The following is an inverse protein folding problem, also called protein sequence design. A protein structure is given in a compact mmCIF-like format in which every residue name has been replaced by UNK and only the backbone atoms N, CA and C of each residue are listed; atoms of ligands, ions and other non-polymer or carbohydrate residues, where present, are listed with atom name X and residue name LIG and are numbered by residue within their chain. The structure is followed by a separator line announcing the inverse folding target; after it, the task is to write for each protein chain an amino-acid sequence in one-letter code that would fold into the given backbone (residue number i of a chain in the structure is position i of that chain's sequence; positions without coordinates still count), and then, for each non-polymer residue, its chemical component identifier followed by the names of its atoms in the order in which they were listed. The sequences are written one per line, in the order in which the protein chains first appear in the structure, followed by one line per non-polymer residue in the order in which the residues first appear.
data_IF_925320969830
#
_entry.id   IF_925320969830
#
_cell.length_a   1.000
_cell.length_b   1.000
_cell.length_c   1.000
_cell.angle_alpha   90.00
_cell.angle_beta   90.00
_cell.angle_gamma   90.00
#
_symmetry.space_group_name_H-M   'P 1'
#
loop_
_entity.id
_entity.type
_entity.pdbx_description
1 polymer ?
#
# COMPACT_ATOMS: atom_id res chain seq x y z
N UNK A 1 -24.14 -2.39 18.60
CA UNK A 1 -24.41 -3.69 17.83
C UNK A 1 -22.85 -3.90 17.64
N UNK A 2 -22.91 -5.15 17.28
CA UNK A 2 -21.52 -5.95 17.17
C UNK A 2 -20.73 -5.63 15.87
N UNK A 3 -19.89 -5.09 15.58
CA UNK A 3 -18.93 -5.23 13.53
C UNK A 3 -18.16 -6.06 13.97
N UNK A 4 -18.22 -7.30 13.20
CA UNK A 4 -17.83 -8.56 13.25
C UNK A 4 -16.58 -8.68 12.07
N UNK A 5 -15.38 -7.81 11.76
CA UNK A 5 -14.99 -8.83 10.65
C UNK A 5 -13.97 -10.00 10.50
N UNK A 6 -13.66 -10.37 9.60
CA UNK A 6 -12.76 -11.89 8.96
C UNK A 6 -11.41 -11.11 8.24
N UNK A 7 -10.60 -11.68 8.75
CA UNK A 7 -9.44 -11.56 7.74
C UNK A 7 -8.30 -10.66 7.41
N UNK A 8 -7.54 -10.42 6.62
CA UNK A 8 -6.10 -9.63 6.27
C UNK A 8 -7.18 -8.13 6.90
N UNK A 9 -8.32 -7.45 5.71
CA UNK A 9 -8.57 -6.75 5.46
C UNK A 9 -9.36 -6.05 6.74
N UNK A 10 -9.93 -7.00 7.63
CA UNK A 10 -10.78 -6.87 8.46
C UNK A 10 -9.73 -6.26 9.77
N UNK A 11 -8.48 -7.10 9.62
CA UNK A 11 -7.39 -6.33 10.69
C UNK A 11 -6.65 -5.13 10.42
N UNK A 12 -6.39 -5.21 8.62
CA UNK A 12 -5.86 -3.65 8.78
C UNK A 12 -6.74 -2.41 8.55
N UNK A 13 -8.40 -2.65 8.84
CA UNK A 13 -9.47 -1.66 8.89
C UNK A 13 -9.48 -1.34 10.50
N UNK A 14 -9.25 -2.26 11.21
CA UNK A 14 -9.02 -2.22 12.59
C UNK A 14 -8.15 -1.37 13.30
N UNK A 15 -6.57 -2.06 12.39
CA UNK A 15 -5.83 -1.13 13.00
C UNK A 15 -5.47 -0.19 12.18
N UNK A 16 -5.88 0.39 11.41
CA UNK A 16 -5.94 2.13 10.68
C UNK A 16 -6.72 2.96 11.50
N UNK A 17 -7.97 1.99 11.87
CA UNK A 17 -8.85 3.04 12.94
C UNK A 17 -8.87 3.40 14.29
N UNK A 18 -8.25 1.84 14.97
CA UNK A 18 -7.76 1.79 16.31
C UNK A 18 -6.49 2.15 16.79
N UNK A 19 -5.46 2.02 15.79
CA UNK A 19 -3.85 2.33 16.13
C UNK A 19 -2.87 2.86 14.95
N UNK A 20 -3.87 4.20 14.46
CA UNK A 20 -2.88 4.66 13.79
C UNK A 20 -1.91 5.55 13.98
N UNK A 21 -1.82 5.85 15.31
CA UNK A 21 -0.59 6.72 15.95
C UNK A 21 0.20 5.49 15.85
N UNK A 22 0.29 4.13 16.74
CA UNK A 22 0.48 3.18 16.81
C UNK A 22 1.77 2.86 15.33
N UNK A 23 0.94 2.77 14.66
CA UNK A 23 1.54 2.46 12.97
C UNK A 23 2.48 3.53 12.72
N UNK A 24 2.59 5.01 12.96
CA UNK A 24 2.90 6.25 12.55
C UNK A 24 3.94 6.41 13.47
N UNK A 25 4.11 5.82 14.42
CA UNK A 25 5.08 6.32 15.43
C UNK A 25 6.45 5.96 15.23
N UNK A 26 6.71 4.32 14.75
CA UNK A 26 8.03 4.29 14.27
C UNK A 26 8.92 5.42 13.27
N UNK A 27 7.65 6.42 12.57
CA UNK A 27 8.11 7.48 11.21
C UNK A 27 8.12 8.65 12.14
N UNK A 28 8.15 8.97 13.32
CA UNK A 28 7.94 10.13 14.02
C UNK A 28 6.55 10.72 13.43
N UNK A 29 5.85 10.06 13.05
CA UNK A 29 4.62 10.82 12.77
C UNK A 29 3.08 10.73 13.80
N UNK A 30 1.95 11.07 13.11
CA UNK A 30 0.58 10.91 13.92
C UNK A 30 -0.37 10.50 13.06
N UNK A 31 -1.30 10.12 13.73
CA UNK A 31 -3.09 10.26 13.12
C UNK A 31 -3.32 11.73 13.16
N UNK A 32 -2.91 12.61 14.08
CA UNK A 32 -3.44 13.71 14.10
C UNK A 32 -2.70 14.42 12.70
N UNK A 33 -1.53 14.32 12.38
CA UNK A 33 -0.81 14.86 11.08
C UNK A 33 -1.39 14.25 10.19
N UNK A 34 -2.75 13.00 9.74
CA UNK A 34 -3.38 12.24 8.72
C UNK A 34 -4.65 13.41 7.99
N UNK A 35 -4.05 13.33 6.74
CA UNK A 35 -4.56 14.32 5.92
C UNK A 35 -5.53 13.34 5.38
N UNK A 36 -4.98 12.02 4.62
CA UNK A 36 -6.84 11.32 4.24
C UNK A 36 -5.85 9.74 3.96
N UNK A 37 -7.00 8.95 4.06
CA UNK A 37 -6.47 7.51 4.24
C UNK A 37 -7.78 6.50 3.13
N UNK A 38 -6.59 6.01 2.40
CA UNK A 38 -7.75 5.34 1.52
C UNK A 38 -7.40 3.53 2.38
N UNK A 39 -8.78 3.11 2.73
CA UNK A 39 -8.61 1.81 3.13
C UNK A 39 -9.28 0.63 1.87
N UNK A 40 -8.06 -0.16 1.30
CA UNK A 40 -8.71 -0.82 0.12
C UNK A 40 -8.72 -0.11 -0.83
N UNK A 41 -7.75 0.70 -1.87
CA UNK A 41 -8.27 1.60 -2.98
C UNK A 41 -7.32 -0.10 -4.08
N UNK A 42 -8.91 -0.08 -5.01
CA UNK A 42 -8.45 -1.04 -5.92
C UNK A 42 -7.87 -0.25 -7.59
N UNK A 43 -7.25 -0.92 -8.15
CA UNK A 43 -6.80 -0.20 -9.68
C UNK A 43 -6.94 -1.30 -10.61
N UNK A 44 -7.84 -2.39 -10.70
CA UNK A 44 -7.82 -3.28 -11.18
C UNK A 44 -7.40 -4.56 -10.95
N UNK A 45 -7.95 -5.89 -11.60
CA UNK A 45 -7.52 -7.54 -11.05
C UNK A 45 -6.43 -7.94 -11.88
N UNK A 46 -6.26 -7.51 -13.38
CA UNK A 46 -5.52 -7.65 -14.36
C UNK A 46 -3.93 -7.68 -13.94
N UNK A 47 -3.47 -8.50 -13.45
CA UNK A 47 -1.86 -8.14 -13.19
C UNK A 47 -1.33 -9.45 -13.68
N UNK A 48 -0.78 -8.80 -15.00
CA UNK A 48 0.14 -9.65 -16.04
C UNK A 48 1.31 -9.61 -14.96
N UNK A 49 1.22 -11.37 -15.27
CA UNK A 49 2.76 -11.71 -14.20
C UNK A 49 3.88 -11.04 -14.67
N UNK A 50 5.09 -11.74 -14.19
CA UNK A 50 6.49 -10.72 -14.87
C UNK A 50 6.99 -11.95 -16.04
N UNK A 51 5.73 -13.13 -16.00
CA UNK A 51 6.34 -13.97 -17.19
C UNK A 51 5.91 -13.97 -18.35
N UNK A 52 4.32 -12.73 -18.74
CA UNK A 52 3.57 -12.20 -19.35
C UNK A 52 4.32 -11.69 -20.42
N UNK A 53 3.83 -11.59 -21.81
CA UNK A 53 4.78 -10.65 -22.79
C UNK A 53 4.74 -9.22 -22.20
N UNK A 54 5.88 -8.59 -22.38
CA UNK A 54 5.55 -7.29 -22.25
C UNK A 54 5.19 -6.40 -22.82
N UNK A 55 4.76 -6.87 -24.00
CA UNK A 55 3.68 -5.90 -24.91
C UNK A 55 2.46 -6.05 -24.29
N UNK A 56 2.21 -6.79 -23.33
CA UNK A 56 0.61 -7.19 -22.52
C UNK A 56 0.78 -6.45 -21.42
N UNK A 57 1.47 -5.58 -21.02
CA UNK A 57 1.71 -5.11 -19.25
C UNK A 57 0.90 -3.54 -19.22
N UNK A 58 -0.50 -3.79 -18.99
CA UNK A 58 -1.18 -2.36 -18.49
C UNK A 58 -0.33 -1.93 -17.81
N UNK A 59 -1.41 -0.73 -17.68
CA UNK A 59 -0.96 -0.13 -16.00
C UNK A 59 -1.92 -0.81 -14.96
N UNK A 60 -1.32 -1.47 -14.22
CA UNK A 60 -2.05 -2.43 -13.39
C UNK A 60 -1.01 -2.47 -11.86
N UNK A 61 -2.16 -1.82 -11.26
CA UNK A 61 -1.76 -1.46 -10.17
C UNK A 61 -1.90 -2.35 -8.61
N UNK A 62 -3.07 -3.64 -8.93
CA UNK A 62 -3.86 -3.96 -8.19
C UNK A 62 -4.56 -3.58 -7.13
N UNK A 63 -4.61 -4.04 -5.76
CA UNK A 63 -5.17 -3.13 -4.89
C UNK A 63 -4.17 -2.93 -3.62
N UNK A 64 -3.97 -2.16 -2.72
CA UNK A 64 -3.25 -1.70 -1.37
C UNK A 64 -4.16 -2.25 -0.67
N UNK A 65 -3.80 -2.78 0.70
CA UNK A 65 -4.05 -2.88 1.59
C UNK A 65 -5.09 -1.54 2.57
N UNK A 66 -3.77 -0.72 2.51
CA UNK A 66 -4.11 1.08 2.66
C UNK A 66 -3.14 1.95 2.29
N UNK A 67 -3.59 3.24 1.55
CA UNK A 67 -2.75 4.41 1.63
C UNK A 67 -3.05 5.35 2.36
N UNK A 68 -1.92 6.12 3.56
CA UNK A 68 -2.17 7.03 4.20
C UNK A 68 -1.47 7.80 3.87
N UNK A 69 -1.75 9.37 3.82
CA UNK A 69 -1.21 10.28 3.76
C UNK A 69 -0.83 11.70 4.68
N UNK A 70 0.11 11.57 5.46
CA UNK A 70 0.06 12.60 6.49
C UNK A 70 1.00 13.93 5.76
N UNK A 71 0.70 14.48 6.92
CA UNK A 71 1.99 16.47 6.23
C UNK A 71 3.23 15.62 5.78
N UNK A 72 4.00 14.49 6.55
CA UNK A 72 5.10 14.54 6.64
C UNK A 72 5.35 13.23 5.43
N UNK A 73 4.77 12.28 5.18
CA UNK A 73 4.87 11.14 4.62
C UNK A 73 3.69 10.85 3.64
N UNK A 74 3.98 9.89 2.29
CA UNK A 74 2.77 9.06 2.06
C UNK A 74 2.95 7.75 2.14
N UNK A 75 2.56 6.82 3.08
CA UNK A 75 3.07 5.70 3.67
C UNK A 75 1.87 4.23 2.34
N UNK A 76 2.45 3.56 1.79
CA UNK A 76 1.97 2.43 1.32
C UNK A 76 2.16 1.03 2.07
N UNK A 77 0.76 0.76 2.41
CA UNK A 77 0.98 -0.20 3.23
C UNK A 77 0.22 -1.59 2.56
N UNK A 78 1.56 -2.99 2.98
CA UNK A 78 0.51 -4.15 2.78
C UNK A 78 0.58 -4.68 4.18
N UNK A 79 -0.41 -5.07 4.41
CA UNK A 79 -0.87 -6.04 5.55
C UNK A 79 -0.57 -7.29 5.74
N UNK A 80 -0.38 -7.58 6.57
CA UNK A 80 0.38 -9.74 6.99
C UNK A 80 -0.54 -9.60 8.06
N UNK A 81 -0.58 -10.62 8.91
CA UNK A 81 -1.07 -11.27 10.00
C UNK A 81 -0.24 -12.72 10.37
N UNK A 82 -0.35 -12.50 11.67
CA UNK A 82 1.12 -13.23 11.91
C UNK A 82 0.82 -14.88 11.96
N UNK A 83 -0.41 -15.24 11.71
CA UNK A 83 -0.65 -16.72 11.52
C UNK A 83 -0.56 -16.94 9.65
N UNK A 84 -0.70 -15.63 8.74
CA UNK A 84 -0.45 -15.63 7.33
C UNK A 84 0.71 -16.93 6.89
N UNK A 85 0.80 -17.30 5.94
CA UNK A 85 1.90 -18.31 5.64
C UNK A 85 2.95 -17.69 4.56
N UNK A 86 2.85 -15.97 4.85
CA UNK A 86 3.51 -15.57 3.90
C UNK A 86 4.67 -14.52 5.08
N UNK A 87 4.20 -14.83 6.64
CA UNK A 87 4.93 -14.62 7.94
C UNK A 87 5.75 -15.55 8.26
N UNK A 88 6.86 -16.17 7.82
CA UNK A 88 7.78 -17.12 8.59
C UNK A 88 8.44 -16.27 9.84
N UNK A 89 9.47 -17.19 10.32
CA UNK A 89 10.09 -16.86 11.80
C UNK A 89 11.30 -15.96 11.65
N UNK A 90 11.64 -15.83 10.38
CA UNK A 90 12.91 -15.01 10.09
C UNK A 90 12.46 -13.93 9.59
N UNK A 91 11.40 -13.60 8.49
CA UNK A 91 11.17 -12.77 7.19
C UNK A 91 9.86 -12.60 6.74
N UNK A 92 9.34 -11.80 6.52
CA UNK A 92 8.06 -11.52 5.84
C UNK A 92 8.20 -11.69 4.34
N UNK A 93 8.00 -12.56 3.66
CA UNK A 93 7.66 -12.55 1.99
C UNK A 93 6.46 -12.36 1.36
N UNK A 94 6.38 -11.18 0.40
CA UNK A 94 5.94 -10.69 -0.57
C UNK A 94 5.86 -11.00 -1.72
N UNK A 95 5.01 -11.33 -2.23
CA UNK A 95 4.94 -11.41 -4.00
C UNK A 95 5.66 -10.63 -5.06
N UNK A 96 6.34 -10.71 -6.07
CA UNK A 96 7.07 -10.33 -7.08
C UNK A 96 5.97 -8.93 -7.08
N UNK A 97 4.70 -9.03 -7.73
CA UNK A 97 3.54 -8.34 -7.73
C UNK A 97 3.52 -7.41 -7.18
N UNK A 98 3.24 -7.64 -5.75
CA UNK A 98 3.12 -6.93 -4.53
C UNK A 98 4.25 -5.78 -4.37
N UNK A 99 5.84 -6.02 -4.43
CA UNK A 99 6.87 -5.37 -4.89
C UNK A 99 6.81 -3.89 -5.84
N UNK A 100 6.37 -4.84 -6.93
CA UNK A 100 6.43 -4.01 -8.48
C UNK A 100 5.41 -2.70 -8.14
N UNK A 101 3.98 -3.15 -7.41
CA UNK A 101 2.98 -2.08 -7.55
C UNK A 101 3.36 -1.13 -6.71
N UNK A 102 4.38 -1.24 -5.34
CA UNK A 102 4.68 -0.45 -4.56
C UNK A 102 5.69 1.01 -5.18
N UNK A 103 6.60 0.32 -6.40
CA UNK A 103 7.39 1.14 -7.11
C UNK A 103 6.70 1.80 -8.16
N UNK A 104 5.61 1.19 -8.97
CA UNK A 104 4.87 1.96 -9.95
C UNK A 104 3.98 2.73 -9.17
N UNK A 105 3.73 2.53 -8.48
CA UNK A 105 2.67 4.21 -7.46
C UNK A 105 3.34 5.07 -6.83
N UNK A 106 4.49 4.48 -6.22
CA UNK A 106 5.76 5.75 -5.81
C UNK A 106 6.44 6.55 -6.70
N UNK A 107 6.24 5.42 -8.33
CA UNK A 107 6.55 6.53 -9.28
C UNK A 107 5.53 7.61 -9.37
N UNK A 108 4.56 7.59 -9.81
CA UNK A 108 3.33 8.12 -10.07
C UNK A 108 3.29 9.54 -8.44
N UNK A 109 2.91 9.10 -7.44
CA UNK A 109 3.30 10.08 -6.40
C UNK A 109 4.72 10.88 -6.50
N UNK A 110 5.83 10.84 -6.61
CA UNK A 110 6.85 11.32 -6.74
C UNK A 110 6.52 11.99 -8.82
N UNK A 111 6.12 11.72 -9.65
CA UNK A 111 5.89 12.51 -10.87
C UNK A 111 4.50 13.38 -11.04
N UNK A 112 3.45 12.94 -10.24
CA UNK A 112 2.72 13.60 -9.77
C UNK A 112 2.51 15.09 -8.97
N UNK A 113 3.21 14.49 -8.33
CA UNK A 113 3.91 15.85 -7.30
C UNK A 113 4.70 17.04 -8.12
N UNK A 114 6.30 16.03 -8.64
CA UNK A 114 6.57 17.21 -9.21
C UNK A 114 6.76 17.75 -10.43
N UNK A 115 5.51 17.48 -11.05
CA UNK A 115 4.94 18.18 -12.63
C UNK A 115 3.79 18.51 -11.98
N UNK A 116 2.94 18.47 -10.75
CA UNK A 116 2.07 19.18 -10.62
C UNK A 116 1.10 19.42 -12.02
N UNK A 117 0.17 18.48 -12.77
CA UNK A 117 -0.13 18.49 -13.35
C UNK A 117 -2.02 18.75 -13.17
N UNK A 118 -2.28 19.83 -14.40
CA UNK A 118 -3.76 20.04 -13.58
C UNK A 118 -4.51 18.92 -14.18
N UNK A 119 -4.55 18.24 -15.06
CA UNK A 119 -4.87 17.11 -15.68
C UNK A 119 -4.16 15.61 -15.64
N UNK A 120 -5.06 14.49 -16.19
CA UNK A 120 -4.35 13.23 -15.79
C UNK A 120 -3.73 13.34 -17.69
N UNK A 121 -4.53 14.24 -18.32
CA UNK A 121 -4.23 14.05 -19.64
C UNK A 121 -3.30 14.54 -19.98
N UNK A 122 -2.72 15.64 -19.10
CA UNK A 122 -1.78 16.68 -19.04
C UNK A 122 -0.31 15.58 -18.46
N UNK A 123 -0.66 15.03 -16.91
CA UNK A 123 0.37 13.99 -16.98
C UNK A 123 0.34 13.01 -17.61
N UNK A 124 -0.56 12.08 -18.54
CA UNK A 124 -0.35 11.30 -19.52
C UNK A 124 0.66 11.60 -21.12
N UNK A 125 0.26 12.56 -21.27
CA UNK A 125 1.17 13.16 -22.29
C UNK A 125 2.78 13.70 -21.64
N UNK A 126 2.54 13.76 -21.01
CA UNK A 126 4.10 13.73 -20.60
C UNK A 126 5.00 12.47 -19.60
N UNK A 127 4.22 11.57 -19.45
CA UNK A 127 4.66 10.48 -18.99
C UNK A 127 3.96 9.39 -19.58
N UNK A 128 4.05 8.99 -21.21
CA UNK A 128 3.01 7.89 -21.65
C UNK A 128 3.36 6.71 -21.30
N UNK A 129 4.39 6.60 -20.63
CA UNK A 129 5.35 4.95 -19.76
C UNK A 129 6.41 5.73 -18.87
N UNK A 130 5.95 5.34 -17.79
CA UNK A 130 7.05 5.07 -16.10
C UNK A 130 7.86 4.33 -16.35
N UNK A 131 9.07 4.97 -16.06
CA UNK A 131 10.39 4.27 -15.89
C UNK A 131 10.84 3.68 -14.26
N UNK A 132 10.53 2.82 -14.16
CA UNK A 132 10.88 1.91 -12.64
C UNK A 132 11.87 0.80 -12.78
N UNK A 133 12.65 1.17 -11.41
CA UNK A 133 13.80 -0.15 -11.20
C UNK A 133 12.58 -1.75 -10.48
N UNK A 134 12.87 -2.54 -11.68
CA UNK A 134 12.88 -3.25 -11.57
C UNK A 134 13.53 -4.47 -10.50
N UNK A 135 13.37 -5.80 -10.18
CA UNK A 135 13.60 -6.76 -9.92
C UNK A 135 14.91 -6.92 -10.28
N UNK A 136 16.25 -7.28 -8.92
CA UNK A 136 17.64 -7.36 -9.90
C UNK A 136 18.21 -6.55 -9.94
N UNK A 137 17.76 -4.65 -9.68
CA UNK A 137 18.44 -4.08 -10.94
C UNK A 137 18.09 -3.92 -12.40
N UNK A 138 16.87 -4.58 -13.04
CA UNK A 138 16.94 -4.27 -14.42
C UNK A 138 15.69 -3.07 -14.28
N UNK A 139 16.13 -2.10 -15.32
CA UNK A 139 14.93 -0.96 -15.16
C UNK A 139 13.68 -1.67 -16.45
N UNK A 140 12.45 -1.18 -15.76
CA UNK A 140 11.20 -1.58 -16.20
C UNK A 140 10.16 -0.14 -17.09
N UNK A 141 9.43 -0.47 -18.39
CA UNK A 141 8.70 0.23 -18.87
C UNK A 141 7.82 0.03 -18.03
N UNK A 142 6.46 0.84 -17.59
CA UNK A 142 4.74 0.36 -17.79
C UNK A 142 3.92 1.70 -17.78
N UNK A 143 3.33 1.47 -19.07
CA UNK A 143 2.49 2.15 -19.45
C UNK A 143 1.44 3.22 -18.76
N UNK A 144 1.50 4.61 -18.80
CA UNK A 144 0.30 5.29 -17.80
C UNK A 144 -0.88 4.53 -18.09
N UNK A 145 -1.84 4.91 -17.00
CA UNK A 145 -3.33 4.17 -17.32
C UNK A 145 -3.67 5.69 -18.53
N UNK A 146 -4.71 4.50 -19.14
CA UNK A 146 -5.46 5.48 -20.24
C UNK A 146 -6.17 6.75 -20.33
N UNK A 147 -5.80 7.88 -20.75
CA UNK A 147 -6.95 8.82 -20.89
C UNK A 147 -8.50 8.65 -20.80
N UNK A 148 -9.51 9.32 -20.13
CA UNK A 148 -10.98 8.93 -19.37
C UNK A 148 -10.85 7.74 -19.10
N UNK A 149 -9.75 6.31 -19.11
CA UNK A 149 -10.29 5.36 -17.94
C UNK A 149 -10.84 5.64 -16.67
N UNK A 150 -11.62 4.70 -16.45
CA UNK A 150 -11.87 4.45 -14.61
C UNK A 150 -10.69 4.34 -14.22
N UNK A 151 -9.53 3.93 -14.50
CA UNK A 151 -8.20 3.75 -13.68
C UNK A 151 -7.54 5.22 -13.60
N UNK A 152 -7.45 6.00 -14.57
CA UNK A 152 -6.97 7.32 -14.16
C UNK A 152 -7.96 8.20 -13.91
N UNK A 153 -9.33 7.77 -13.50
CA UNK A 153 -9.90 8.53 -12.84
C UNK A 153 -9.53 8.29 -11.25
N UNK A 154 -9.64 7.08 -10.67
CA UNK A 154 -9.03 6.44 -9.70
C UNK A 154 -8.12 7.09 -9.25
N UNK A 155 -6.90 7.28 -10.04
CA UNK A 155 -5.32 7.98 -9.84
C UNK A 155 -5.27 9.13 -9.83
N UNK A 156 -6.31 9.85 -10.16
CA UNK A 156 -6.16 11.37 -10.41
C UNK A 156 -6.51 11.74 -8.88
N UNK A 157 -7.67 11.02 -8.53
CA UNK A 157 -8.65 11.30 -7.09
C UNK A 157 -7.09 11.01 -5.70
N UNK A 158 -6.98 9.52 -5.83
CA UNK A 158 -5.78 9.33 -4.99
C UNK A 158 -4.34 9.97 -5.13
N UNK A 159 -3.93 10.65 -6.31
CA UNK A 159 -2.66 11.03 -6.56
C UNK A 159 -3.09 12.38 -6.19
N UNK A 160 -3.99 13.39 -6.23
CA UNK A 160 -4.24 14.38 -5.79
C UNK A 160 -4.54 14.87 -3.75
N UNK A 161 -4.86 13.50 -3.54
CA UNK A 161 -4.94 13.72 -2.13
C UNK A 161 -3.66 13.32 -1.41
N UNK A 162 -2.38 12.66 -2.19
CA UNK A 162 -1.55 12.00 -1.60
C UNK A 162 -0.44 12.77 -1.77
N UNK A 163 -0.24 13.11 -3.44
CA UNK A 163 0.92 13.74 -3.69
C UNK A 163 1.06 15.28 -3.49
N UNK A 164 2.56 15.59 -3.44
CA UNK A 164 3.38 16.91 -2.34
C UNK A 164 4.79 16.23 -2.77
N UNK A 165 5.19 18.00 -3.63
CA UNK A 165 6.69 17.92 -4.07
C UNK A 165 7.64 17.74 -2.61
N UNK A 166 8.61 17.00 -2.73
CA UNK A 166 9.43 16.67 -1.77
C UNK A 166 8.63 15.56 -0.64
N UNK A 167 7.64 15.27 -0.61
CA UNK A 167 7.41 14.51 0.47
C UNK A 167 7.34 13.16 0.10
N UNK A 168 8.18 12.58 1.09
CA UNK A 168 8.99 10.89 1.01
C UNK A 168 7.59 9.77 0.75
N UNK A 169 7.83 9.42 0.09
CA UNK A 169 6.94 7.87 0.21
C UNK A 169 7.36 6.71 0.85
N UNK A 170 7.22 6.47 1.37
CA UNK A 170 7.47 4.94 2.28
C UNK A 170 6.63 3.75 2.04
N UNK A 171 7.29 2.54 1.51
CA UNK A 171 7.14 1.16 1.93
C UNK A 171 6.96 0.44 3.18
N UNK A 172 5.34 0.04 3.54
CA UNK A 172 5.16 -0.49 4.60
C UNK A 172 4.91 -1.86 5.01
N UNK A 173 5.45 -2.87 5.03
CA UNK A 173 4.39 -3.56 6.19
C UNK A 173 3.93 -3.58 7.27
N UNK A 174 2.56 -3.58 7.30
CA UNK A 174 1.73 -4.10 8.73
C UNK A 174 1.82 -5.50 8.91
N UNK A 175 2.45 -5.56 10.20
CA UNK A 175 2.04 -6.81 10.77
C UNK A 175 0.81 -7.05 12.16
N UNK A 176 0.00 -7.26 11.68
CA UNK A 176 -1.04 -7.65 12.70
C UNK A 176 -0.90 -8.74 13.30
N UNK A 177 -0.79 -8.73 14.88
CA UNK A 177 -1.08 -9.49 16.07
C UNK A 177 -2.56 -10.26 16.73
N UNK A 178 -3.06 -11.11 16.38
CA UNK A 178 -4.32 -11.06 17.19
C UNK A 178 -4.16 -12.03 18.21
N UNK A 179 -4.75 -11.18 19.21
CA UNK A 179 -4.32 -11.71 20.92
C UNK A 179 -2.56 -12.11 21.05
N UNK A 180 -2.60 -11.98 22.41
CA UNK A 180 -1.03 -11.86 22.94
C UNK A 180 -0.49 -13.56 22.57
N UNK A 181 -0.54 -13.83 21.27
CA UNK A 181 0.56 -14.85 20.61
C UNK A 181 1.57 -15.06 20.31
N UNK A 182 2.51 -15.63 20.81
CA UNK A 182 4.12 -15.94 20.78
C UNK A 182 4.66 -15.17 19.68
N UNK A 183 5.57 -14.59 20.12
CA UNK A 183 6.18 -13.23 19.32
C UNK A 183 7.01 -14.00 18.01
N UNK A 184 6.29 -14.18 17.11
CA UNK A 184 6.72 -14.72 15.54
C UNK A 184 7.03 -13.01 15.36
N UNK A 185 7.86 -12.99 15.58
CA UNK A 185 8.96 -11.56 15.12
C UNK A 185 9.84 -11.32 13.88
N UNK A 186 9.08 -11.23 13.19
CA UNK A 186 9.66 -11.75 11.33
C UNK A 186 10.89 -10.62 11.64
N UNK A 187 12.26 -10.72 11.36
CA UNK A 187 13.51 -9.66 11.48
C UNK A 187 13.05 -8.75 10.41
N UNK A 188 12.82 -8.94 9.04
CA UNK A 188 12.63 -7.80 8.03
C UNK A 188 11.80 -8.45 7.03
N UNK A 189 11.60 -7.42 6.02
CA UNK A 189 10.91 -7.18 5.64
C UNK A 189 11.53 -7.76 3.46
N UNK A 190 10.83 -7.33 2.58
CA UNK A 190 11.59 -7.20 1.20
C UNK A 190 12.84 -5.89 1.38
N UNK A 191 13.51 -5.96 0.87
CA UNK A 191 14.60 -4.47 0.93
C UNK A 191 13.59 -3.25 0.57
N UNK A 192 13.91 -2.27 1.01
CA UNK A 192 13.43 -0.75 0.93
C UNK A 192 11.63 -1.10 1.64
N UNK A 193 11.57 -2.10 2.21
CA UNK A 193 10.41 -2.20 2.55
C UNK A 193 10.93 -1.83 4.45
N UNK A 194 9.48 -0.93 5.44
CA UNK A 194 9.61 -0.75 6.39
C UNK A 194 9.25 -1.81 7.11
N UNK A 195 8.80 -2.77 8.54
CA UNK A 195 8.04 -3.24 8.83
C UNK A 195 7.40 -2.58 10.33
N UNK A 196 6.21 -2.37 10.26
CA UNK A 196 5.41 -2.02 11.48
C UNK A 196 4.69 -3.10 12.15
N UNK A 197 4.75 -3.39 13.32
CA UNK A 197 4.14 -4.66 14.63
C UNK A 197 3.02 -3.65 15.32
N UNK A 198 1.96 -4.33 15.22
CA UNK A 198 0.53 -3.79 16.19
C UNK A 198 -0.07 -4.91 16.50
N UNK A 199 -0.33 -5.27 18.00
CA UNK A 199 -1.13 -6.48 18.54
C UNK A 199 -2.79 -5.70 18.21
N UNK A 200 -3.64 -6.86 17.88
CA UNK A 200 -4.76 -6.53 18.34
C UNK A 200 -5.37 -7.50 19.52
N UNK A 201 -7.17 -7.44 19.77
CA UNK A 201 -7.60 -7.92 20.63
C UNK A 201 -7.51 -9.36 19.90
N UNK A 202 -7.82 -10.43 20.88
CA UNK A 202 -8.02 -11.59 20.52
C UNK A 202 -9.23 -11.78 19.66
N UNK A 203 -9.05 -12.87 18.43
CA UNK A 203 -9.96 -12.68 17.85
C UNK A 203 -11.27 -14.10 18.55
N UNK A 204 -13.06 -14.04 17.80
CA UNK A 204 -13.85 -14.91 18.58
C UNK A 204 -13.75 -15.80 17.09
N UNK A 205 -13.57 -16.62 17.13
CA UNK A 205 -13.97 -17.68 16.22
C UNK A 205 -13.09 -17.53 15.11
N UNK A 206 -12.50 -16.64 14.85
CA UNK A 206 -11.67 -16.29 13.85
C UNK A 206 -11.77 -14.59 12.93
N UNK A 207 -12.88 -14.08 13.99
CA UNK A 207 -13.36 -12.82 13.83
C UNK A 207 -12.66 -11.57 15.12
N UNK A 208 -12.75 -10.31 14.43
CA UNK A 208 -12.55 -9.36 15.00
C UNK A 208 -13.16 -8.39 15.39
N UNK A 209 -13.83 -8.07 16.19
CA UNK A 209 -14.68 -6.54 16.69
C UNK A 209 -13.88 -5.57 16.14
N UNK A 210 -14.54 -4.66 15.37
CA UNK A 210 -14.40 -3.65 14.34
C UNK A 210 -14.80 -2.23 15.19
N UNK A 211 -15.27 -2.58 16.29
CA UNK A 211 -15.92 -1.53 17.59
C UNK A 211 -16.99 -1.65 17.97
N UNK A 212 -16.33 -0.95 19.55
CA UNK A 212 -17.15 -1.13 20.30
C UNK A 212 -18.23 0.54 20.18
N UNK A 213 -19.55 0.70 20.14
CA UNK A 213 -20.51 0.94 20.20
C UNK A 213 -21.08 1.23 21.22
#
# INVERSE_FOLDING_TARGET
MELLGYGEDALTYWAITQRLDALLQPFGDSAAATGTVFFRPSFGRRSSSWNEDPSRRGAQFGEFDSIISTEAAVYLIEAKWSSSGEVEPDRIVLRAEQIRRHRVFGRYLTLWGEQSPATWEEFHSRNPALEIQGLAGRSESCETAPVGSRLARNLTTVLTCCARVGKPVRDVILVVHPGAQPELKPRSGPEGFQVVEIDCPAMRDGFILLGDT
#
